data_IF_012458264764
#
_entry.id   IF_012458264764
#
_cell.length_a   1.000
_cell.length_b   1.000
_cell.length_c   1.000
_cell.angle_alpha   90.00
_cell.angle_beta   90.00
_cell.angle_gamma   90.00
#
_symmetry.space_group_name_H-M   'P 1'
#
loop_
_entity.id
_entity.type
_entity.pdbx_description
1 polymer ?
#
# COMPACT_ATOMS: atom_id res chain seq x y z
N UNK A 1 54.11 15.46 4.65
CA UNK A 1 53.27 14.44 5.15
C UNK A 1 51.89 14.55 5.96
N UNK A 2 51.19 15.70 5.16
CA UNK A 2 49.80 16.37 5.81
C UNK A 2 48.54 16.99 4.76
N UNK A 3 48.41 16.40 3.95
CA UNK A 3 47.81 16.36 2.95
C UNK A 3 46.99 15.49 2.42
N UNK A 4 46.99 14.40 2.77
CA UNK A 4 46.24 13.43 2.18
C UNK A 4 45.16 13.04 3.03
N UNK A 5 44.94 13.84 4.35
CA UNK A 5 43.64 13.58 5.19
C UNK A 5 42.30 14.16 5.20
N UNK A 6 42.75 15.59 3.97
CA UNK A 6 41.74 15.91 4.00
C UNK A 6 40.38 15.33 2.59
N UNK A 7 41.13 14.41 1.87
CA UNK A 7 40.37 14.15 1.03
C UNK A 7 39.68 12.67 0.99
N UNK A 8 39.52 12.08 2.26
CA UNK A 8 38.82 10.72 3.01
C UNK A 8 38.02 11.34 3.47
N UNK A 9 37.49 12.87 3.82
CA UNK A 9 36.15 13.12 4.73
C UNK A 9 34.90 13.64 4.00
N UNK A 10 34.91 13.66 2.62
CA UNK A 10 33.85 13.85 1.96
C UNK A 10 33.21 12.52 1.05
N UNK A 11 33.70 11.06 1.12
CA UNK A 11 33.39 10.36 0.33
C UNK A 11 31.73 9.60 1.19
N UNK A 12 32.14 9.58 2.65
CA UNK A 12 30.98 9.39 3.39
C UNK A 12 29.69 10.12 3.41
N UNK A 13 29.77 10.91 2.64
CA UNK A 13 28.84 12.58 2.69
C UNK A 13 28.27 12.23 1.38
N UNK A 14 27.63 10.66 1.08
CA UNK A 14 27.08 10.19 -0.26
C UNK A 14 26.13 9.10 0.45
N UNK A 15 25.68 9.12 1.51
CA UNK A 15 23.92 8.89 2.00
C UNK A 15 23.92 9.39 0.92
N UNK A 16 23.40 8.62 -0.64
CA UNK A 16 22.05 8.57 -1.19
C UNK A 16 21.30 7.30 -0.76
N UNK A 17 20.56 8.18 0.44
CA UNK A 17 18.84 7.26 0.54
C UNK A 17 17.90 7.60 -0.72
N UNK A 18 18.21 6.29 -1.11
CA UNK A 18 17.06 5.96 -2.49
C UNK A 18 16.03 6.09 -1.34
N UNK A 19 15.23 6.85 -1.34
CA UNK A 19 13.84 6.93 -1.07
C UNK A 19 13.29 5.28 -1.97
N UNK A 20 13.64 4.12 -1.46
CA UNK A 20 12.70 2.77 -2.34
C UNK A 20 11.25 3.57 -1.92
N UNK A 21 10.75 3.33 -3.21
CA UNK A 21 9.36 3.13 -3.17
C UNK A 21 8.85 1.52 -3.88
N UNK A 22 7.88 1.47 -3.18
CA UNK A 22 7.41 -0.35 -3.38
C UNK A 22 5.71 0.00 -3.45
N UNK A 23 4.83 -0.81 -4.51
CA UNK A 23 3.23 -1.03 -4.64
C UNK A 23 3.28 -2.15 -4.83
N UNK A 24 2.55 -2.81 -3.87
CA UNK A 24 1.86 -3.84 -4.05
C UNK A 24 0.14 -4.15 -4.12
N UNK A 25 -0.26 -4.88 -4.98
CA UNK A 25 -1.82 -4.93 -5.39
C UNK A 25 -2.09 -6.25 -4.65
N UNK A 26 -3.88 -6.11 -4.61
CA UNK A 26 -4.68 -7.28 -4.90
C UNK A 26 -4.42 -7.86 -5.85
N UNK A 27 -4.40 -7.23 -7.18
CA UNK A 27 -4.75 -8.34 -8.64
C UNK A 27 -3.49 -8.64 -8.57
N UNK A 28 -2.04 -8.73 -7.68
CA UNK A 28 -1.03 -9.47 -8.00
C UNK A 28 -0.60 -11.01 -8.17
N UNK A 29 -1.03 -11.84 -8.89
CA UNK A 29 -1.07 -13.13 -8.33
C UNK A 29 0.61 -13.88 -8.06
N UNK A 30 1.49 -13.33 -7.84
CA UNK A 30 3.08 -13.72 -7.54
C UNK A 30 2.52 -13.41 -5.70
N UNK A 31 1.51 -12.49 -5.24
CA UNK A 31 1.37 -12.53 -3.88
C UNK A 31 0.37 -13.14 -3.12
N UNK A 32 -0.73 -12.43 -2.09
CA UNK A 32 -1.77 -12.83 -2.22
C UNK A 32 -3.08 -12.26 -3.16
N UNK A 33 -2.41 -11.78 -3.98
CA UNK A 33 -3.37 -10.69 -4.90
C UNK A 33 -3.96 -12.63 -5.81
N UNK A 34 -5.44 -11.62 -6.37
CA UNK A 34 -6.20 -12.82 -7.61
C UNK A 34 -6.00 -11.95 -8.59
N UNK A 35 -6.44 -12.28 -9.75
CA UNK A 35 -6.87 -11.78 -11.37
C UNK A 35 -8.40 -11.56 -11.01
N UNK A 36 -9.09 -10.84 -9.82
CA UNK A 36 -10.32 -10.79 -9.68
C UNK A 36 -10.81 -9.23 -9.03
N UNK A 37 -11.40 -8.75 -9.42
CA UNK A 37 -12.10 -7.23 -8.58
C UNK A 37 -13.27 -7.78 -7.36
N UNK A 38 -12.88 -6.97 -6.38
CA UNK A 38 -13.97 -7.34 -5.33
C UNK A 38 -14.83 -6.47 -5.71
N UNK A 39 -15.86 -7.31 -5.57
CA UNK A 39 -17.69 -6.55 -5.88
C UNK A 39 -17.89 -6.48 -4.11
N UNK A 40 -17.70 -5.26 -4.07
CA UNK A 40 -18.22 -4.48 -2.31
C UNK A 40 -18.54 -3.13 -2.93
N UNK A 41 -19.38 -2.46 -2.33
CA UNK A 41 -19.87 -1.14 -2.56
C UNK A 41 -18.27 -0.29 -1.85
N UNK A 42 -18.52 0.97 -2.43
CA UNK A 42 -17.57 2.27 -2.18
C UNK A 42 -17.71 2.11 -0.07
N UNK A 43 -18.48 2.15 -0.13
CA UNK A 43 -18.71 2.11 1.53
C UNK A 43 -17.95 0.87 2.38
N UNK A 44 -18.07 0.02 1.68
CA UNK A 44 -17.49 -1.21 2.38
C UNK A 44 -15.61 -1.41 2.24
N UNK A 45 -15.34 -0.91 1.31
CA UNK A 45 -13.97 -0.55 0.65
C UNK A 45 -13.27 0.21 1.75
N UNK A 46 -13.89 1.44 1.77
CA UNK A 46 -13.64 2.82 2.75
C UNK A 46 -12.90 2.22 3.99
N UNK A 47 -14.36 1.66 4.69
CA UNK A 47 -14.71 1.03 6.12
C UNK A 47 -13.47 -0.26 6.51
N UNK A 48 -13.41 -1.22 5.40
CA UNK A 48 -12.20 -2.38 5.50
C UNK A 48 -10.86 -1.67 5.05
N UNK A 49 -10.77 -0.78 4.48
CA UNK A 49 -9.07 0.36 4.73
C UNK A 49 -9.18 0.75 6.02
N UNK A 50 -10.07 1.05 6.20
CA UNK A 50 -9.54 1.90 7.40
C UNK A 50 -9.40 1.20 9.03
N UNK A 51 -10.40 0.15 8.73
CA UNK A 51 -10.15 -1.17 9.85
C UNK A 51 -9.00 -1.71 9.38
N UNK A 52 -8.06 -1.57 8.41
CA UNK A 52 -6.78 -2.47 8.29
C UNK A 52 -5.49 -1.27 8.63
N UNK A 53 -5.74 0.12 7.75
CA UNK A 53 -4.77 0.89 8.35
C UNK A 53 -4.80 0.85 10.16
N UNK A 54 -5.43 1.02 10.96
CA UNK A 54 -6.09 0.93 11.85
C UNK A 54 -4.98 0.44 12.91
N UNK A 55 -4.90 -0.78 12.35
CA UNK A 55 -4.05 -2.19 13.16
C UNK A 55 -2.45 -1.69 12.65
N UNK A 56 -2.30 -1.17 12.07
CA UNK A 56 -0.88 -0.88 11.63
C UNK A 56 -0.16 0.92 11.93
N UNK A 57 -1.28 1.54 12.17
CA UNK A 57 -0.55 2.63 12.39
C UNK A 57 -1.64 3.28 13.35
N UNK A 58 -1.33 4.21 14.65
CA UNK A 58 -2.20 5.20 15.33
C UNK A 58 -3.40 5.75 14.05
N UNK A 59 -4.29 5.39 14.80
CA UNK A 59 -5.51 6.52 14.20
C UNK A 59 -5.04 8.18 13.88
N UNK A 60 -5.02 8.62 15.40
CA UNK A 60 -3.95 10.32 15.06
C UNK A 60 -3.47 10.38 13.76
N UNK A 61 -2.46 9.59 12.99
CA UNK A 61 -1.56 9.27 12.55
C UNK A 61 -2.17 9.17 11.00
N UNK A 62 -3.50 8.66 10.98
CA UNK A 62 -4.30 8.49 9.73
C UNK A 62 -4.72 9.57 8.94
N UNK A 63 -4.49 10.21 7.47
CA UNK A 63 -5.19 10.61 6.53
C UNK A 63 -5.51 10.21 5.93
N UNK A 64 -7.25 10.68 5.68
CA UNK A 64 -8.03 10.18 4.39
C UNK A 64 -7.39 11.47 3.01
N UNK A 65 -7.18 10.22 2.30
CA UNK A 65 -6.49 10.83 0.51
C UNK A 65 -8.01 11.69 0.21
N UNK A 66 -7.64 13.12 -0.32
CA UNK A 66 -8.28 14.11 -1.15
C UNK A 66 -9.26 13.28 -2.41
N UNK A 67 -10.24 13.47 -2.48
CA UNK A 67 -11.60 13.27 -3.65
C UNK A 67 -10.53 13.19 -4.98
N UNK A 68 -10.47 12.30 -5.84
CA UNK A 68 -11.38 11.34 -6.13
C UNK A 68 -10.97 10.35 -5.68
N UNK A 69 -9.52 10.50 -4.84
CA UNK A 69 -9.34 9.10 -4.18
C UNK A 69 -10.03 7.89 -3.42
N UNK A 70 -10.07 7.08 -3.14
CA UNK A 70 -10.99 6.26 -2.07
C UNK A 70 -9.16 5.76 -1.30
N UNK A 71 -9.18 6.06 -0.33
CA UNK A 71 -8.05 5.76 0.28
C UNK A 71 -7.38 6.47 1.58
N UNK A 72 -6.64 5.85 2.17
CA UNK A 72 -5.74 7.09 3.67
C UNK A 72 -4.19 6.66 3.47
N UNK A 73 -3.64 7.87 3.95
CA UNK A 73 -2.00 7.84 4.35
C UNK A 73 -1.82 7.50 5.70
N UNK A 74 -0.55 7.27 6.12
CA UNK A 74 -0.02 7.20 7.22
C UNK A 74 1.67 6.89 7.47
N UNK A 75 1.72 7.20 8.15
CA UNK A 75 3.24 6.80 8.38
C UNK A 75 3.58 5.44 9.42
N UNK A 76 4.69 4.84 9.01
CA UNK A 76 5.63 3.70 10.16
C UNK A 76 6.89 4.30 10.28
N UNK A 77 7.37 4.13 11.79
CA UNK A 77 8.43 4.29 12.10
C UNK A 77 9.65 3.22 12.55
N UNK A 78 10.95 3.26 12.11
CA UNK A 78 11.54 2.21 12.78
C UNK A 78 12.91 3.22 13.03
N UNK A 79 13.09 3.23 14.39
CA UNK A 79 14.23 3.68 15.18
C UNK A 79 14.16 5.78 14.50
N UNK A 80 15.11 6.29 13.81
CA UNK A 80 15.27 7.35 13.33
C UNK A 80 14.15 7.60 12.02
N UNK A 81 13.95 6.39 11.19
CA UNK A 81 13.56 6.39 9.92
C UNK A 81 11.82 6.57 9.53
N UNK A 82 11.76 6.79 8.78
CA UNK A 82 10.07 7.08 8.43
C UNK A 82 9.50 6.60 7.22
N UNK A 83 8.87 5.53 7.09
CA UNK A 83 8.27 5.16 5.61
C UNK A 83 6.71 5.70 5.62
N UNK A 84 6.40 6.32 4.62
CA UNK A 84 5.25 6.62 3.97
C UNK A 84 4.16 5.52 4.04
N UNK A 85 3.35 4.90 4.42
CA UNK A 85 2.14 3.94 3.91
C UNK A 85 1.11 4.47 2.81
N UNK A 86 0.69 4.42 2.36
CA UNK A 86 -0.82 4.64 1.31
C UNK A 86 -1.63 3.73 0.97
N UNK A 87 -2.79 3.25 0.94
CA UNK A 87 -3.28 2.56 0.72
C UNK A 87 -5.10 2.79 0.53
N UNK A 88 -5.13 2.25 -1.45
CA UNK A 88 -5.67 2.38 -2.25
C UNK A 88 -6.78 1.93 -2.70
N UNK A 89 -7.98 1.98 -2.99
CA UNK A 89 -8.98 1.26 -3.47
C UNK A 89 -9.00 1.70 -4.78
N UNK A 90 -9.43 1.22 -6.06
CA UNK A 90 -9.47 1.78 -7.30
C UNK A 90 -10.98 0.97 -7.76
N UNK A 91 -11.91 1.69 -8.24
CA UNK A 91 -12.56 1.00 -9.34
C UNK A 91 -12.22 0.57 -10.50
N UNK A 92 -12.47 -0.78 -10.83
CA UNK A 92 -12.06 -1.18 -11.87
C UNK A 92 -13.36 -2.32 -12.18
N UNK A 93 -13.53 -2.73 -13.42
CA UNK A 93 -13.91 -3.35 -14.40
C UNK A 93 -13.90 -4.74 -13.90
N UNK A 94 -15.03 -5.88 -14.21
CA UNK A 94 -14.54 -7.55 -14.28
C UNK A 94 -15.95 -7.89 -14.76
N UNK A 95 -15.56 -9.21 -15.20
CA UNK A 95 -16.56 -10.22 -16.21
C UNK A 95 -17.51 -11.18 -14.60
N UNK A 96 -18.92 -11.65 -14.61
CA UNK A 96 -19.48 -12.39 -14.24
C UNK A 96 -20.36 -13.07 -14.64
N UNK A 97 -20.57 -14.19 -15.00
CA UNK A 97 -21.38 -15.13 -15.73
C UNK A 97 -21.80 -14.62 -16.99
N UNK A 98 -20.83 -13.84 -17.53
CA UNK A 98 -21.23 -12.69 -18.94
C UNK A 98 -21.69 -11.48 -18.94
N UNK A 99 -21.36 -11.32 -17.89
CA UNK A 99 -22.28 -9.53 -17.05
C UNK A 99 -21.03 -8.69 -16.85
N UNK A 100 -20.70 -7.44 -17.66
CA UNK A 100 -19.71 -6.64 -16.77
C UNK A 100 -20.24 -5.79 -15.59
N UNK A 101 -19.27 -6.09 -15.11
CA UNK A 101 -19.91 -5.67 -13.05
C UNK A 101 -18.52 -4.87 -13.29
N UNK A 102 -18.55 -3.32 -11.97
CA UNK A 102 -18.39 -2.75 -11.36
C UNK A 102 -17.88 -3.36 -9.84
N UNK A 103 -16.34 -3.18 -9.63
CA UNK A 103 -16.22 -3.38 -7.53
C UNK A 103 -14.92 -2.88 -8.23
N UNK A 104 -14.15 -3.17 -6.88
CA UNK A 104 -12.85 -2.44 -6.42
C UNK A 104 -11.46 -3.85 -6.46
N UNK A 105 -10.28 -3.14 -6.60
CA UNK A 105 -8.66 -3.50 -6.28
C UNK A 105 -8.31 -2.63 -5.24
N UNK A 106 -7.45 -3.53 -4.83
CA UNK A 106 -6.89 -2.59 -3.68
C UNK A 106 -5.49 -2.33 -4.08
N UNK A 107 -4.49 -1.24 -3.56
CA UNK A 107 -2.89 -1.04 -3.91
C UNK A 107 -2.50 -0.33 -2.66
N UNK A 108 -1.67 -0.85 -2.15
CA UNK A 108 -0.53 -0.12 -0.52
C UNK A 108 0.79 0.11 -1.61
N UNK A 109 1.12 1.02 -1.14
CA UNK A 109 2.60 1.48 -1.40
C UNK A 109 3.20 2.37 0.09
N UNK A 110 4.39 1.92 -0.25
CA UNK A 110 5.16 2.10 1.06
C UNK A 110 6.62 3.14 0.25
N UNK A 111 6.97 3.86 0.78
CA UNK A 111 7.77 4.92 0.34
C UNK A 111 8.54 5.87 1.39
N UNK A 112 10.19 5.73 1.88
CA UNK A 112 10.67 6.09 2.19
C UNK A 112 12.00 5.85 2.66
N UNK A 113 12.38 5.74 4.07
CA UNK A 113 13.66 5.14 3.99
C UNK A 113 13.97 4.61 5.42
N UNK A 114 12.95 4.00 5.72
CA UNK A 114 12.40 2.50 6.08
C UNK A 114 12.35 1.40 5.80
N UNK A 115 11.95 0.89 4.37
CA UNK A 115 11.77 -0.57 4.01
C UNK A 115 11.55 -1.56 5.19
N UNK A 116 12.68 -1.72 5.71
CA UNK A 116 11.87 -3.07 7.33
C UNK A 116 10.93 -2.53 7.79
N UNK A 117 10.09 -1.28 8.04
CA UNK A 117 9.04 -1.53 8.60
C UNK A 117 7.95 -0.95 7.81
N UNK A 118 8.47 -0.42 6.37
CA UNK A 118 7.44 -0.73 5.27
C UNK A 118 7.28 -1.47 4.35
N UNK A 119 7.70 -2.36 3.81
CA UNK A 119 7.53 -3.55 3.32
C UNK A 119 6.56 -4.77 3.65
N UNK A 120 6.74 -4.97 5.09
CA UNK A 120 5.91 -6.21 5.79
C UNK A 120 4.45 -5.19 5.74
N UNK A 121 4.36 -4.04 6.44
CA UNK A 121 3.12 -3.37 6.31
C UNK A 121 2.64 -3.09 5.41
N UNK A 122 2.67 -3.25 4.18
CA UNK A 122 2.25 -2.93 2.87
C UNK A 122 1.71 -4.54 2.75
N UNK A 123 2.46 -5.43 2.80
CA UNK A 123 2.06 -6.69 2.64
C UNK A 123 0.98 -7.00 3.83
N UNK A 124 1.02 -6.76 4.65
CA UNK A 124 -0.51 -7.33 5.79
C UNK A 124 -1.52 -5.86 5.62
N UNK A 125 -1.32 -5.14 5.08
CA UNK A 125 -2.27 -4.37 4.95
C UNK A 125 -3.32 -5.34 3.51
N UNK A 126 -2.27 -5.25 2.32
CA UNK A 126 -3.10 -6.26 1.40
C UNK A 126 -3.97 -7.29 1.60
N UNK A 127 -3.00 -8.06 2.26
CA UNK A 127 -3.83 -9.64 2.63
C UNK A 127 -4.85 -9.23 3.43
N UNK A 128 -5.13 -8.21 4.41
CA UNK A 128 -6.02 -7.91 5.36
C UNK A 128 -7.47 -7.78 4.53
N UNK A 129 -6.88 -6.43 3.51
CA UNK A 129 -8.52 -6.01 2.65
C UNK A 129 -8.55 -6.55 1.88
N UNK A 130 -7.74 -7.70 1.53
CA UNK A 130 -8.02 -8.68 0.37
C UNK A 130 -9.28 -9.52 1.33
N UNK A 131 -8.72 -10.21 2.13
CA UNK A 131 -9.28 -10.97 3.00
C UNK A 131 -10.53 -10.77 3.45
N UNK A 132 -10.87 -9.44 3.93
CA UNK A 132 -11.94 -8.42 4.79
C UNK A 132 -13.06 -8.55 3.21
N UNK A 133 -12.25 -8.09 2.43
CA UNK A 133 -13.09 -8.12 1.04
C UNK A 133 -13.70 -9.63 0.71
N UNK A 134 -13.09 -10.21 0.75
CA UNK A 134 -13.54 -12.13 0.55
C UNK A 134 -14.99 -12.07 1.25
N UNK A 135 -14.77 -12.03 2.18
CA UNK A 135 -15.29 -12.42 3.33
C UNK A 135 -17.07 -11.57 3.00
N UNK A 136 -16.61 -10.40 2.85
CA UNK A 136 -18.00 -9.15 2.62
C UNK A 136 -18.21 -9.30 1.44
N UNK A 137 -17.65 -9.87 0.55
CA UNK A 137 -18.16 -9.47 -1.14
C UNK A 137 -18.29 -10.70 -1.98
N UNK A 138 -18.18 -10.91 -3.15
CA UNK A 138 -18.38 -11.51 -4.11
C UNK A 138 -17.02 -11.61 -4.78
N UNK A 139 -16.50 -12.13 -5.67
CA UNK A 139 -15.58 -12.33 -6.76
C UNK A 139 -15.95 -11.89 -8.52
N UNK A 140 -15.37 -11.23 -8.82
CA UNK A 140 -15.50 -11.74 -10.62
C UNK A 140 -14.54 -11.38 -11.20
N UNK A 141 -13.98 -11.78 -12.25
CA UNK A 141 -13.12 -11.93 -13.57
C UNK A 141 -12.26 -10.73 -13.33
N UNK A 142 -11.24 -10.12 -13.86
CA UNK A 142 -10.78 -8.86 -13.70
C UNK A 142 -10.78 -8.80 -15.21
N UNK A 143 -11.65 -7.34 -16.20
CA UNK A 143 -11.13 -7.38 -17.29
C UNK A 143 -10.05 -6.74 -17.06
N UNK A 144 -9.23 -6.82 -18.34
CA UNK A 144 -7.78 -6.28 -18.72
C UNK A 144 -8.28 -5.45 -19.90
#
# INVERSE_FOLDING_TARGET
>A
MFTILKKSMILILLLVVSACSNTISSLDPNQTGSDHVYLISKQVATRIMFAAMKIEIDEKNIKVLTSPLVGYEGSVQWGVDKDKITLLAKSMKGMKGGVEVEGYAFFATHSGTAPAAGEPTIERLIDRVAKDAELLGQKAELLK
#
